data_IF_984375399372
#
_entry.id   IF_984375399372
#
_cell.length_a   1.000
_cell.length_b   1.000
_cell.length_c   1.000
_cell.angle_alpha   90.00
_cell.angle_beta   90.00
_cell.angle_gamma   90.00
#
_symmetry.space_group_name_H-M   'P 1'
#
loop_
_entity.id
_entity.type
_entity.pdbx_description
1 polymer ?
#
# COMPACT_ATOMS: atom_id res chain seq x y z
N UNK A 1 21.32 40.87 30.33
CA UNK A 1 22.60 39.87 31.26
C UNK A 1 22.03 38.50 31.27
N UNK A 2 21.94 37.56 30.72
CA UNK A 2 23.10 36.65 31.15
C UNK A 2 23.26 35.96 29.99
N UNK A 3 24.60 35.83 30.03
CA UNK A 3 25.35 34.98 28.81
C UNK A 3 26.34 33.92 28.93
N UNK A 4 27.01 33.17 27.95
CA UNK A 4 27.64 31.80 27.97
C UNK A 4 27.10 30.46 29.02
N UNK A 5 27.66 29.30 28.14
CA UNK A 5 28.92 28.88 27.50
C UNK A 5 28.33 27.90 26.71
N UNK A 6 29.31 28.18 25.36
CA UNK A 6 29.38 27.01 24.50
C UNK A 6 30.63 25.82 25.02
N UNK A 7 30.19 25.07 24.05
CA UNK A 7 30.94 23.37 24.27
C UNK A 7 31.15 23.12 22.81
N UNK A 8 32.20 23.18 22.03
CA UNK A 8 32.23 22.34 20.79
C UNK A 8 33.61 21.43 20.62
N UNK A 9 33.88 20.76 19.25
CA UNK A 9 34.60 19.94 18.58
C UNK A 9 35.30 18.64 19.81
N UNK A 10 35.28 17.65 19.48
CA UNK A 10 35.81 17.39 18.08
C UNK A 10 35.79 15.51 17.24
N UNK A 11 35.57 15.47 16.38
CA UNK A 11 36.03 14.18 15.26
C UNK A 11 36.11 13.35 15.84
N UNK A 12 35.24 12.11 14.96
CA UNK A 12 35.95 10.80 14.48
C UNK A 12 34.81 10.54 13.19
N UNK A 13 35.36 10.55 11.80
CA UNK A 13 34.90 10.13 10.62
C UNK A 13 35.14 8.37 10.79
N UNK A 14 34.32 8.01 10.49
CA UNK A 14 34.27 6.98 9.68
C UNK A 14 33.22 6.35 8.54
N UNK A 15 33.53 6.34 7.62
CA UNK A 15 32.61 6.22 6.54
C UNK A 15 31.90 4.35 6.50
N UNK A 16 30.69 4.28 6.42
CA UNK A 16 30.17 3.49 5.71
C UNK A 16 28.68 3.66 5.42
N UNK A 17 28.57 5.26 4.46
CA UNK A 17 27.06 5.34 4.21
C UNK A 17 27.17 4.53 2.94
N UNK A 18 26.80 3.53 2.91
CA UNK A 18 25.53 2.58 1.82
C UNK A 18 24.49 3.41 1.78
N UNK A 19 24.35 4.56 1.00
CA UNK A 19 23.60 4.83 -0.43
C UNK A 19 22.89 3.37 -0.82
N UNK A 20 22.01 2.98 -0.76
CA UNK A 20 20.87 2.03 -1.19
C UNK A 20 20.03 3.03 -1.91
N UNK A 21 20.71 3.44 -2.89
CA UNK A 21 20.69 3.74 -4.26
C UNK A 21 19.08 3.63 -4.28
N UNK A 22 17.85 4.19 -4.29
CA UNK A 22 16.73 3.74 -4.71
C UNK A 22 16.38 2.98 -6.11
N UNK A 23 15.72 1.89 -6.23
CA UNK A 23 15.38 1.74 -7.73
C UNK A 23 14.29 2.63 -7.58
N UNK A 24 13.96 3.59 -8.49
CA UNK A 24 12.84 3.90 -9.06
C UNK A 24 12.43 3.53 -10.28
N UNK A 25 10.81 3.33 -10.65
CA UNK A 25 10.53 2.40 -11.24
C UNK A 25 9.93 3.22 -12.28
N UNK A 26 9.61 4.94 -11.64
CA UNK A 26 8.60 5.42 -12.64
C UNK A 26 9.55 6.92 -12.96
N UNK A 27 10.19 6.84 -14.29
CA UNK A 27 10.49 7.75 -14.81
C UNK A 27 10.12 7.30 -16.63
N UNK A 28 9.21 8.19 -16.99
CA UNK A 28 9.47 7.93 -18.66
C UNK A 28 10.47 8.67 -19.51
N UNK A 29 11.10 8.15 -20.14
CA UNK A 29 12.03 8.62 -21.33
C UNK A 29 11.65 9.43 -22.13
N UNK A 30 11.46 10.90 -21.97
CA UNK A 30 10.90 11.86 -22.74
C UNK A 30 11.03 11.45 -24.78
N UNK A 31 10.53 11.05 -25.29
CA UNK A 31 10.75 11.38 -26.77
C UNK A 31 11.29 12.63 -27.74
N UNK A 32 12.65 12.50 -28.09
CA UNK A 32 12.99 13.89 -28.35
C UNK A 32 12.09 13.71 -29.82
N UNK A 33 11.59 14.68 -30.41
CA UNK A 33 10.76 15.14 -31.54
C UNK A 33 11.39 15.78 -32.59
N UNK A 34 11.67 15.05 -33.85
CA UNK A 34 12.05 15.65 -35.10
C UNK A 34 11.80 16.99 -35.36
N UNK A 35 13.55 17.39 -35.72
CA UNK A 35 13.06 18.02 -37.07
C UNK A 35 14.73 18.41 -37.58
N UNK A 36 15.49 17.45 -38.39
CA UNK A 36 16.62 18.24 -39.43
C UNK A 36 16.16 17.51 -40.72
N UNK A 37 16.18 19.10 -41.47
CA UNK A 37 15.67 18.87 -43.14
C UNK A 37 17.09 19.34 -44.00
N UNK A 38 16.92 18.99 -45.23
CA UNK A 38 18.53 18.36 -45.59
C UNK A 38 18.98 18.68 -46.67
N UNK A 39 20.75 18.48 -46.70
CA UNK A 39 21.53 18.24 -48.00
C UNK A 39 22.05 17.06 -48.96
N UNK A 40 21.56 17.05 -49.70
CA UNK A 40 22.03 15.66 -50.82
C UNK A 40 23.08 15.72 -50.70
N UNK A 41 24.11 14.64 -50.51
CA UNK A 41 24.83 14.04 -51.30
C UNK A 41 25.21 12.34 -51.71
N UNK A 42 24.62 12.06 -52.51
CA UNK A 42 25.19 10.42 -53.55
C UNK A 42 26.20 9.71 -52.69
N UNK A 43 25.71 8.51 -52.08
CA UNK A 43 26.87 7.75 -52.52
C UNK A 43 25.97 5.85 -52.08
N UNK A 44 25.80 5.10 -53.20
CA UNK A 44 25.64 4.01 -53.35
C UNK A 44 25.88 2.96 -52.08
N UNK A 45 25.41 2.03 -51.58
CA UNK A 45 26.21 0.97 -51.64
C UNK A 45 25.14 -0.72 -50.45
N UNK A 46 25.18 -1.71 -50.75
CA UNK A 46 24.69 -2.60 -49.79
C UNK A 46 23.42 -2.62 -49.35
N UNK A 47 22.64 -3.33 -50.04
CA UNK A 47 21.76 -4.04 -49.43
C UNK A 47 22.00 -5.47 -48.27
N UNK A 48 21.70 -4.96 -46.70
CA UNK A 48 22.15 -5.60 -46.31
C UNK A 48 20.62 -6.52 -45.52
N UNK A 49 20.69 -7.96 -46.07
CA UNK A 49 19.40 -8.87 -45.93
C UNK A 49 19.47 -9.08 -44.33
N UNK A 50 18.35 -8.59 -43.45
CA UNK A 50 18.68 -8.53 -41.85
C UNK A 50 18.19 -10.49 -41.85
N UNK A 51 19.26 -11.22 -41.84
CA UNK A 51 18.71 -12.77 -41.14
C UNK A 51 18.15 -13.17 -40.00
N UNK A 52 17.45 -13.64 -39.68
CA UNK A 52 16.53 -14.50 -38.73
C UNK A 52 17.47 -14.80 -37.37
N UNK A 53 16.28 -13.55 -36.86
CA UNK A 53 16.51 -13.94 -34.82
C UNK A 53 15.35 -14.30 -34.51
N UNK A 54 14.73 -15.35 -35.08
CA UNK A 54 13.77 -16.32 -34.39
C UNK A 54 14.41 -16.90 -33.13
N UNK A 55 14.15 -15.92 -32.09
CA UNK A 55 13.95 -17.45 -31.10
C UNK A 55 14.33 -16.75 -29.69
N UNK A 56 13.57 -16.65 -28.73
CA UNK A 56 13.45 -16.18 -27.13
C UNK A 56 13.18 -15.21 -26.69
N UNK A 57 12.69 -14.68 -26.45
CA UNK A 57 12.17 -13.35 -25.21
C UNK A 57 10.40 -13.85 -24.58
N UNK A 58 10.18 -15.16 -24.47
CA UNK A 58 9.12 -15.74 -23.18
C UNK A 58 9.66 -15.71 -22.15
N UNK A 59 9.59 -14.51 -21.77
CA UNK A 59 10.05 -14.02 -20.19
C UNK A 59 8.33 -13.04 -20.01
N UNK A 60 7.25 -13.98 -19.96
CA UNK A 60 6.35 -14.30 -19.42
C UNK A 60 6.40 -14.23 -17.69
N UNK A 61 6.44 -12.70 -17.19
CA UNK A 61 6.69 -12.50 -15.89
C UNK A 61 5.02 -12.93 -15.14
N UNK A 62 4.82 -13.81 -14.96
CA UNK A 62 3.96 -14.26 -13.96
C UNK A 62 4.08 -13.80 -12.75
N UNK A 63 3.50 -12.56 -12.53
CA UNK A 63 3.07 -11.60 -11.34
C UNK A 63 2.41 -12.63 -10.08
N UNK A 64 3.16 -13.23 -9.82
CA UNK A 64 1.82 -13.70 -8.41
C UNK A 64 0.44 -12.93 -8.19
N UNK A 65 -0.21 -13.41 -8.56
CA UNK A 65 -1.88 -12.53 -7.93
C UNK A 65 -2.14 -13.04 -6.60
N UNK A 66 -0.71 -12.10 -5.65
CA UNK A 66 -0.88 -12.36 -4.29
C UNK A 66 -2.54 -11.69 -4.08
N UNK A 67 -3.16 -12.56 -3.54
CA UNK A 67 -4.46 -12.15 -3.53
C UNK A 67 -4.63 -11.70 -1.43
N UNK A 68 -4.77 -10.24 -1.88
CA UNK A 68 -4.58 -9.65 -0.91
C UNK A 68 -5.83 -9.51 0.17
N UNK A 69 -5.76 -9.78 1.62
CA UNK A 69 -6.40 -9.91 2.41
C UNK A 69 -6.92 -8.55 2.69
N UNK A 70 -9.18 -8.32 3.03
CA UNK A 70 -9.71 -7.23 2.84
C UNK A 70 -9.28 -7.14 4.76
N UNK A 71 -8.98 -5.43 4.71
CA UNK A 71 -8.88 -5.11 5.90
C UNK A 71 -10.08 -4.70 6.59
N UNK A 72 -10.07 -5.60 7.66
CA UNK A 72 -11.58 -5.29 9.05
C UNK A 72 -11.14 -4.22 9.77
N UNK A 73 -11.45 -2.92 10.13
CA UNK A 73 -11.22 -1.54 10.98
C UNK A 73 -12.16 -1.67 12.10
N UNK A 74 -12.13 -2.28 13.05
CA UNK A 74 -12.74 -2.06 14.51
C UNK A 74 -12.51 -0.67 15.25
N UNK A 75 -13.49 -0.20 15.35
CA UNK A 75 -13.41 1.09 16.06
C UNK A 75 -13.97 1.04 17.55
N UNK A 76 -13.09 1.13 18.03
CA UNK A 76 -13.28 0.82 19.89
C UNK A 76 -12.85 2.05 20.81
N UNK A 77 -13.43 2.14 22.43
CA UNK A 77 -12.52 2.37 23.43
C UNK A 77 -12.02 1.94 24.65
N UNK A 78 -11.43 2.20 25.54
CA UNK A 78 -11.41 2.17 26.90
C UNK A 78 -12.12 2.10 27.64
N UNK A 79 -13.04 1.77 28.56
CA UNK A 79 -13.40 -0.21 28.72
C UNK A 79 -14.52 0.22 27.80
N UNK A 80 -14.66 -1.04 26.87
CA UNK A 80 -15.69 -0.91 26.06
C UNK A 80 -15.54 -2.46 25.86
N UNK A 81 -17.07 -3.64 27.01
CA UNK A 81 -17.11 -4.98 27.11
C UNK A 81 -17.97 -5.60 25.71
N UNK A 82 -18.86 -4.63 24.68
CA UNK A 82 -18.86 -5.18 23.54
C UNK A 82 -17.86 -5.24 22.50
N UNK A 83 -16.62 -4.43 22.79
CA UNK A 83 -15.96 -4.46 21.77
C UNK A 83 -15.05 -5.72 22.26
N UNK A 84 -15.14 -6.38 23.25
CA UNK A 84 -14.48 -7.02 23.60
C UNK A 84 -14.95 -8.63 23.25
N UNK A 85 -16.45 -8.66 23.60
CA UNK A 85 -17.70 -9.93 23.02
C UNK A 85 -17.16 -10.19 21.26
N UNK A 86 -17.06 -8.78 20.97
CA UNK A 86 -16.90 -8.18 19.12
C UNK A 86 -15.75 -9.32 18.79
N UNK A 87 -14.62 -9.34 19.36
CA UNK A 87 -13.14 -9.59 19.36
C UNK A 87 -13.17 -11.33 19.30
N UNK A 88 -13.97 -11.47 20.14
CA UNK A 88 -14.09 -13.26 20.61
C UNK A 88 -15.08 -13.68 19.81
N UNK A 89 -15.65 -13.26 18.91
CA UNK A 89 -16.89 -13.45 17.53
C UNK A 89 -16.01 -13.72 16.67
N UNK A 90 -15.06 -12.90 16.45
CA UNK A 90 -14.03 -12.48 14.79
C UNK A 90 -12.82 -13.69 15.15
N UNK A 91 -12.43 -14.14 16.30
CA UNK A 91 -11.42 -15.08 16.22
C UNK A 91 -11.38 -16.15 15.36
N UNK A 92 -12.13 -16.59 15.16
CA UNK A 92 -12.48 -17.93 13.93
C UNK A 92 -11.79 -17.11 12.63
N UNK A 93 -12.15 -15.80 12.52
CA UNK A 93 -12.14 -15.45 11.21
C UNK A 93 -11.10 -14.12 11.04
N UNK A 94 -9.79 -14.32 11.57
CA UNK A 94 -8.79 -13.52 11.37
C UNK A 94 -7.80 -14.11 10.29
N UNK A 95 -7.82 -15.19 9.94
CA UNK A 95 -7.06 -15.82 8.63
C UNK A 95 -7.49 -15.27 7.64
N UNK A 96 -9.05 -14.58 7.46
CA UNK A 96 -9.47 -14.21 6.39
C UNK A 96 -9.64 -12.79 5.86
N UNK A 97 -8.99 -11.85 7.11
CA UNK A 97 -8.95 -10.99 6.74
C UNK A 97 -7.63 -10.12 7.99
N UNK A 98 -7.46 -8.70 7.95
CA UNK A 98 -6.63 -8.20 8.84
C UNK A 98 -7.57 -7.33 9.34
N UNK A 99 -7.19 -7.72 10.96
CA UNK A 99 -8.32 -6.75 11.48
C UNK A 99 -7.19 -5.78 12.38
N UNK A 100 -8.14 -4.32 11.65
CA UNK A 100 -7.37 -3.20 12.48
C UNK A 100 -8.10 -2.60 13.69
N UNK A 101 -7.43 -1.85 14.71
CA UNK A 101 -8.55 -1.64 15.63
C UNK A 101 -8.27 -0.11 15.91
N UNK A 102 -9.21 0.84 15.84
CA UNK A 102 -8.85 2.23 15.90
C UNK A 102 -9.60 2.63 17.01
N UNK A 103 -8.66 3.44 18.31
CA UNK A 103 -9.13 3.75 19.23
C UNK A 103 -9.63 5.00 19.05
N UNK A 104 -11.46 5.07 19.37
CA UNK A 104 -11.91 6.74 18.47
C UNK A 104 -11.60 7.56 20.30
N UNK A 105 -10.85 7.35 21.58
CA UNK A 105 -10.77 8.16 22.23
C UNK A 105 -9.61 9.01 21.79
N UNK A 106 -8.88 8.81 20.83
CA UNK A 106 -7.29 9.17 20.85
C UNK A 106 -8.08 10.87 19.89
N UNK A 107 -7.07 11.76 20.33
CA UNK A 107 -7.04 13.03 20.15
C UNK A 107 -7.20 13.07 18.41
N UNK A 108 -6.31 12.10 17.71
CA UNK A 108 -6.04 11.92 16.02
C UNK A 108 -7.18 11.44 15.22
N UNK A 109 -8.05 10.99 16.10
CA UNK A 109 -9.53 10.35 15.73
C UNK A 109 -10.54 11.05 16.31
N UNK A 110 -10.42 11.85 16.74
CA UNK A 110 -11.87 12.83 17.39
C UNK A 110 -12.68 13.05 15.94
N UNK A 111 -12.60 12.94 15.11
CA UNK A 111 -13.70 13.13 14.04
C UNK A 111 -14.65 11.53 14.22
N UNK A 112 -14.00 10.53 14.35
CA UNK A 112 -14.73 8.99 14.76
C UNK A 112 -15.25 9.31 15.99
N UNK A 113 -14.93 9.50 16.97
CA UNK A 113 -15.51 9.61 18.57
C UNK A 113 -16.84 10.06 18.03
N UNK A 114 -16.96 11.57 17.77
CA UNK A 114 -17.90 12.39 17.68
C UNK A 114 -19.11 11.71 16.52
N UNK A 115 -18.87 10.75 15.62
CA UNK A 115 -19.45 10.00 14.92
C UNK A 115 -20.10 8.86 15.84
N UNK A 116 -19.19 7.74 16.25
CA UNK A 116 -19.53 6.36 16.68
C UNK A 116 -19.55 6.56 18.24
N UNK A 117 -19.42 7.36 18.93
CA UNK A 117 -18.98 7.32 20.66
C UNK A 117 -20.56 6.45 21.33
N UNK A 118 -21.20 6.38 20.63
CA UNK A 118 -22.55 5.95 21.42
C UNK A 118 -22.60 4.36 20.36
N UNK A 119 -22.02 4.39 19.12
CA UNK A 119 -22.53 3.09 18.08
C UNK A 119 -21.57 1.47 18.19
N UNK A 120 -20.11 2.24 18.50
CA UNK A 120 -19.11 1.10 18.70
C UNK A 120 -19.83 -0.20 19.65
N UNK A 121 -19.10 -1.24 19.34
CA UNK A 121 -18.06 -1.59 17.98
C UNK A 121 -18.83 -1.09 16.66
N UNK A 122 -17.81 -0.52 16.08
CA UNK A 122 -18.13 0.05 14.25
C UNK A 122 -17.17 -1.18 13.72
N UNK A 123 -17.77 -1.75 12.42
CA UNK A 123 -17.11 -2.29 11.62
C UNK A 123 -16.92 -1.97 10.16
N UNK A 124 -15.92 -1.53 9.86
CA UNK A 124 -15.71 -0.88 8.14
C UNK A 124 -14.74 -2.34 7.51
N UNK A 125 -14.73 -2.73 6.32
CA UNK A 125 -14.66 -3.53 5.74
C UNK A 125 -14.37 -3.26 4.35
N UNK A 126 -12.72 -2.65 3.85
CA UNK A 126 -11.80 -2.26 3.46
C UNK A 126 -12.09 -0.70 2.90
N UNK A 127 -12.64 0.05 4.16
CA UNK A 127 -12.90 1.61 4.39
C UNK A 127 -13.99 2.25 4.46
N UNK A 128 -15.04 0.77 4.11
CA UNK A 128 -16.78 0.56 4.01
C UNK A 128 -17.28 0.21 5.20
N UNK A 129 -18.41 1.21 5.82
CA UNK A 129 -18.91 1.02 6.53
C UNK A 129 -19.81 -0.51 6.47
N UNK A 130 -19.16 -1.65 7.32
CA UNK A 130 -19.85 -3.07 7.21
C UNK A 130 -20.90 -3.21 8.16
N UNK A 131 -20.75 -2.93 9.56
CA UNK A 131 -21.74 -3.19 10.74
C UNK A 131 -21.48 -2.75 11.55
N UNK A 132 -22.86 -2.34 12.95
CA UNK A 132 -22.07 -1.62 14.17
C UNK A 132 -23.12 -2.64 15.33
N UNK A 133 -22.67 -1.98 16.79
CA UNK A 133 -23.62 -2.65 17.97
C UNK A 133 -23.19 -4.45 17.92
N UNK A 134 -22.99 -4.75 17.30
CA UNK A 134 -22.77 -6.95 17.11
C UNK A 134 -22.22 -6.89 15.77
N UNK A 135 -21.60 -8.06 16.30
CA UNK A 135 -20.96 -8.70 14.84
C UNK A 135 -22.49 -9.95 14.32
N UNK A 136 -22.70 -9.03 13.17
CA UNK A 136 -23.38 -10.49 12.19
C UNK A 136 -22.55 -11.49 11.98
N UNK A 137 -22.49 -12.54 12.11
CA UNK A 137 -21.60 -13.66 11.55
C UNK A 137 -22.26 -13.62 10.00
N UNK A 138 -23.61 -13.90 9.65
CA UNK A 138 -23.89 -14.14 8.25
C UNK A 138 -23.26 -13.19 7.26
N UNK A 139 -23.77 -11.36 7.64
CA UNK A 139 -23.43 -10.09 7.06
C UNK A 139 -21.68 -10.62 6.77
N UNK A 140 -20.64 -10.77 7.45
CA UNK A 140 -19.56 -10.96 7.46
C UNK A 140 -18.85 -11.86 6.93
N UNK A 141 -19.43 -13.43 6.66
CA UNK A 141 -19.15 -13.87 6.18
C UNK A 141 -19.75 -13.84 4.40
N UNK A 142 -20.81 -13.27 4.30
CA UNK A 142 -21.17 -12.85 3.02
C UNK A 142 -20.68 -12.07 2.13
N UNK A 143 -19.99 -10.94 3.38
CA UNK A 143 -19.33 -9.91 2.36
C UNK A 143 -17.61 -10.33 2.37
N UNK A 144 -16.54 -11.07 3.17
CA UNK A 144 -16.18 -12.16 2.76
C UNK A 144 -15.75 -12.68 1.47
N UNK A 145 -16.84 -13.68 1.41
CA UNK A 145 -17.21 -14.19 0.17
C UNK A 145 -17.23 -13.09 -1.31
N UNK A 146 -17.79 -12.57 -0.84
CA UNK A 146 -17.65 -11.42 -2.42
C UNK A 146 -16.74 -11.10 -2.76
N UNK A 147 -15.83 -10.66 -1.93
CA UNK A 147 -14.00 -10.39 -2.14
C UNK A 147 -13.20 -11.06 -2.16
N UNK A 148 -13.86 -12.32 -1.98
CA UNK A 148 -12.69 -13.91 -2.23
C UNK A 148 -13.34 -14.40 -3.98
N UNK A 149 -14.26 -14.35 -4.44
CA UNK A 149 -14.87 -14.01 -5.31
C UNK A 149 -14.45 -13.05 -6.49
N UNK A 150 -14.25 -12.20 -5.73
CA UNK A 150 -13.90 -10.53 -7.34
C UNK A 150 -11.99 -11.03 -6.79
N UNK A 151 -11.52 -11.74 -6.02
CA UNK A 151 -10.10 -11.60 -6.47
C UNK A 151 -9.82 -12.99 -7.07
N UNK A 152 -10.64 -13.62 -7.71
CA UNK A 152 -10.47 -15.13 -8.08
C UNK A 152 -10.08 -14.49 -10.25
#
# INVERSE_FOLDING_TARGET
MYACSEGRQRAGWNADVVLHLGCDPYLPRAADSDRFRPTMHWLTLRRLQPTKLRSLQLLRNRCSSQKQLPILTLFTKDPCPLCDEAKEILEPYKQRFVLQQVDITRPENSAWYDRYKYDIPVFHLNGQFLMMHRVDVAVLEKSLARIEDENI
#
